data_IF_871770785048
#
_entry.id   IF_871770785048
#
_cell.length_a   1.000
_cell.length_b   1.000
_cell.length_c   1.000
_cell.angle_alpha   90.00
_cell.angle_beta   90.00
_cell.angle_gamma   90.00
#
_symmetry.space_group_name_H-M   'P 1'
#
loop_
_entity.id
_entity.type
_entity.pdbx_description
1 polymer ?
2 polymer ?
3 non-polymer ?
#
# COMPACT_ATOMS: atom_id res chain seq x y z
N UNK A 3 -9.26 12.23 -26.12
CA UNK A 3 -9.06 10.85 -26.53
C UNK A 3 -9.95 9.92 -25.72
N UNK A 4 -9.41 9.35 -24.65
CA UNK A 4 -10.14 8.43 -23.80
C UNK A 4 -10.90 9.21 -22.73
N UNK A 5 -12.11 8.79 -22.33
CA UNK A 5 -12.82 7.65 -22.94
C UNK A 5 -13.54 8.05 -24.23
N UNK A 6 -14.17 7.07 -24.88
CA UNK A 6 -14.89 7.30 -26.12
C UNK A 6 -16.23 6.60 -26.05
N UNK A 7 -17.20 7.13 -26.79
CA UNK A 7 -18.49 6.48 -27.01
C UNK A 7 -19.20 6.17 -25.69
N UNK A 8 -19.68 7.24 -25.03
CA UNK A 8 -20.43 7.10 -23.78
C UNK A 8 -21.91 6.94 -24.14
N UNK A 9 -22.41 5.72 -24.05
CA UNK A 9 -23.77 5.40 -24.45
C UNK A 9 -24.54 4.80 -23.28
N UNK A 10 -25.85 5.03 -23.28
CA UNK A 10 -26.76 4.46 -22.29
C UNK A 10 -27.27 3.14 -22.85
N UNK A 11 -26.91 2.03 -22.20
CA UNK A 11 -27.30 0.70 -22.64
C UNK A 11 -28.73 0.42 -22.21
N UNK A 12 -28.92 0.15 -20.92
CA UNK A 12 -30.23 -0.05 -20.34
C UNK A 12 -30.67 1.21 -19.61
N UNK A 13 -31.99 1.41 -19.51
CA UNK A 13 -32.50 2.66 -18.95
C UNK A 13 -33.85 2.40 -18.28
N UNK A 14 -33.80 1.90 -17.05
CA UNK A 14 -34.96 1.89 -16.19
C UNK A 14 -35.31 3.33 -15.81
N UNK A 15 -36.58 3.60 -15.48
CA UNK A 15 -36.95 4.97 -15.07
C UNK A 15 -36.10 5.55 -13.94
N UNK A 16 -35.40 4.72 -13.17
CA UNK A 16 -34.60 5.20 -12.05
C UNK A 16 -33.14 4.78 -12.11
N UNK A 17 -32.68 4.19 -13.22
CA UNK A 17 -31.30 3.72 -13.29
C UNK A 17 -30.83 3.73 -14.74
N UNK A 18 -29.66 4.32 -14.96
CA UNK A 18 -29.03 4.35 -16.28
C UNK A 18 -27.78 3.48 -16.27
N UNK A 19 -27.67 2.62 -17.28
CA UNK A 19 -26.50 1.74 -17.44
C UNK A 19 -25.65 2.29 -18.58
N UNK A 20 -24.52 2.90 -18.23
CA UNK A 20 -23.68 3.60 -19.18
C UNK A 20 -22.39 2.81 -19.40
N UNK A 21 -21.96 2.74 -20.66
CA UNK A 21 -20.71 2.13 -21.05
C UNK A 21 -19.91 3.12 -21.88
N UNK A 22 -18.62 2.83 -22.07
CA UNK A 22 -17.77 3.71 -22.83
C UNK A 22 -16.60 2.92 -23.40
N UNK A 23 -16.12 3.36 -24.56
CA UNK A 23 -14.92 2.80 -25.15
C UNK A 23 -13.72 3.20 -24.30
N UNK A 24 -13.36 2.35 -23.33
CA UNK A 24 -12.34 2.69 -22.35
C UNK A 24 -10.99 3.02 -22.99
N UNK A 25 -10.76 2.57 -24.22
CA UNK A 25 -9.49 2.82 -24.87
C UNK A 25 -8.79 1.55 -25.28
N UNK A 26 -7.55 1.38 -24.85
CA UNK A 26 -6.74 0.26 -25.31
C UNK A 26 -5.45 0.21 -24.52
N UNK A 27 -5.07 -1.02 -24.12
CA UNK A 27 -3.73 -1.38 -23.65
C UNK A 27 -3.03 -0.27 -22.87
N UNK A 28 -2.52 0.74 -23.58
CA UNK A 28 -1.71 1.79 -22.96
C UNK A 28 -2.53 2.98 -22.47
N UNK A 29 -3.64 3.30 -23.14
CA UNK A 29 -4.47 4.42 -22.71
C UNK A 29 -5.46 4.03 -21.61
N UNK A 30 -5.43 2.78 -21.15
CA UNK A 30 -6.22 2.38 -20.00
C UNK A 30 -5.80 3.19 -18.77
N UNK A 31 -6.76 3.88 -18.16
CA UNK A 31 -6.49 4.66 -16.96
C UNK A 31 -6.85 3.82 -15.74
N UNK A 32 -6.39 4.26 -14.57
CA UNK A 32 -6.61 3.49 -13.35
C UNK A 32 -8.02 3.63 -12.81
N UNK A 33 -8.67 4.77 -13.03
CA UNK A 33 -10.03 4.96 -12.54
C UNK A 33 -10.73 6.03 -13.35
N UNK A 34 -12.03 5.85 -13.53
CA UNK A 34 -12.89 6.88 -14.10
C UNK A 34 -13.81 7.41 -13.01
N UNK A 35 -14.08 8.71 -13.04
CA UNK A 35 -15.10 9.30 -12.19
C UNK A 35 -16.28 9.70 -13.07
N UNK A 36 -17.48 9.41 -12.58
CA UNK A 36 -18.71 9.63 -13.33
C UNK A 36 -19.60 10.57 -12.53
N UNK A 37 -20.04 11.65 -13.17
CA UNK A 37 -20.83 12.68 -12.52
C UNK A 37 -22.21 12.74 -13.17
N UNK A 38 -23.26 12.69 -12.35
CA UNK A 38 -24.63 12.79 -12.84
C UNK A 38 -25.42 13.72 -11.94
N UNK A 39 -26.04 14.72 -12.55
CA UNK A 39 -26.90 15.65 -11.83
C UNK A 39 -28.08 16.05 -12.68
N UNK A 40 -28.91 16.92 -12.12
CA UNK A 40 -30.09 17.39 -12.85
C UNK A 40 -29.67 18.33 -13.99
N UNK A 41 -30.35 18.20 -15.13
CA UNK A 41 -29.98 18.95 -16.32
C UNK A 41 -30.31 20.43 -16.20
N UNK A 42 -31.04 20.86 -15.19
CA UNK A 42 -31.41 22.25 -15.05
C UNK A 42 -30.51 23.01 -14.09
N UNK A 43 -29.61 22.31 -13.41
CA UNK A 43 -28.72 22.95 -12.46
C UNK A 43 -29.36 23.37 -11.15
N UNK A 44 -30.60 22.94 -10.89
CA UNK A 44 -31.27 23.26 -9.64
C UNK A 44 -30.56 22.69 -8.43
N UNK A 45 -29.64 21.74 -8.63
CA UNK A 45 -28.91 21.08 -7.56
C UNK A 45 -27.47 20.91 -7.99
N UNK A 46 -26.56 20.67 -7.04
CA UNK A 46 -25.19 20.29 -7.43
C UNK A 46 -25.18 18.91 -8.07
N UNK A 47 -24.01 18.44 -8.45
CA UNK A 47 -23.86 17.19 -9.18
C UNK A 47 -23.45 16.08 -8.21
N UNK A 48 -24.03 14.91 -8.39
CA UNK A 48 -23.55 13.73 -7.69
C UNK A 48 -22.34 13.16 -8.45
N UNK A 49 -21.60 12.27 -7.79
CA UNK A 49 -20.31 11.87 -8.32
C UNK A 49 -19.87 10.56 -7.69
N UNK A 50 -19.36 9.64 -8.52
CA UNK A 50 -18.72 8.44 -8.04
C UNK A 50 -17.55 8.11 -8.94
N UNK A 51 -16.66 7.26 -8.45
CA UNK A 51 -15.54 6.75 -9.21
C UNK A 51 -15.72 5.27 -9.51
N UNK A 52 -15.01 4.79 -10.52
CA UNK A 52 -15.11 3.40 -10.95
C UNK A 52 -13.72 2.93 -11.37
N UNK A 53 -13.35 1.69 -11.04
CA UNK A 53 -12.02 1.19 -11.43
C UNK A 53 -11.82 1.26 -12.94
N UNK A 54 -10.62 1.71 -13.33
CA UNK A 54 -10.32 1.99 -14.71
C UNK A 54 -10.24 0.79 -15.63
N UNK A 55 -10.25 -0.43 -15.08
CA UNK A 55 -10.34 -1.59 -15.95
C UNK A 55 -11.76 -1.82 -16.45
N UNK A 56 -12.75 -1.37 -15.68
CA UNK A 56 -14.15 -1.47 -16.09
C UNK A 56 -14.50 -0.31 -17.01
N UNK A 57 -15.28 -0.60 -18.05
CA UNK A 57 -15.70 0.40 -19.01
C UNK A 57 -17.19 0.69 -18.94
N UNK A 58 -17.89 0.11 -17.97
CA UNK A 58 -19.31 0.35 -17.76
C UNK A 58 -19.53 0.84 -16.33
N UNK A 59 -20.71 1.40 -16.10
CA UNK A 59 -21.07 1.90 -14.77
C UNK A 59 -22.58 1.98 -14.68
N UNK A 60 -23.11 1.70 -13.49
CA UNK A 60 -24.54 1.74 -13.24
C UNK A 60 -24.86 2.95 -12.36
N UNK A 61 -25.62 3.89 -12.92
CA UNK A 61 -26.08 5.08 -12.21
C UNK A 61 -27.51 4.83 -11.77
N UNK A 62 -27.73 4.64 -10.48
CA UNK A 62 -29.02 4.26 -9.95
C UNK A 62 -29.69 5.45 -9.25
N UNK A 63 -30.98 5.27 -8.94
CA UNK A 63 -31.72 6.22 -8.14
C UNK A 63 -31.85 7.61 -8.71
N UNK A 64 -32.56 7.76 -9.81
CA UNK A 64 -32.85 9.05 -10.40
C UNK A 64 -34.34 9.37 -10.20
N UNK A 65 -34.82 10.39 -10.91
CA UNK A 65 -36.22 10.75 -10.89
C UNK A 65 -36.80 10.63 -12.29
N UNK A 66 -37.89 9.87 -12.47
CA UNK A 66 -38.36 9.57 -13.83
C UNK A 66 -38.89 10.80 -14.55
N UNK A 67 -38.79 10.77 -15.87
CA UNK A 67 -39.23 11.87 -16.70
C UNK A 67 -38.20 12.98 -16.82
N UNK A 68 -37.39 13.15 -15.77
CA UNK A 68 -36.39 14.20 -15.76
C UNK A 68 -35.24 13.84 -16.68
N UNK A 69 -34.73 14.84 -17.40
CA UNK A 69 -33.53 14.68 -18.21
C UNK A 69 -32.30 14.89 -17.32
N UNK A 70 -31.25 14.12 -17.60
CA UNK A 70 -30.04 14.17 -16.79
C UNK A 70 -28.83 14.42 -17.67
N UNK A 71 -27.73 14.81 -17.03
CA UNK A 71 -26.44 15.00 -17.69
C UNK A 71 -25.44 14.05 -17.06
N UNK A 72 -24.90 13.13 -17.86
CA UNK A 72 -23.95 12.13 -17.39
C UNK A 72 -22.58 12.49 -17.93
N UNK A 73 -21.62 12.67 -17.02
CA UNK A 73 -20.26 13.03 -17.38
C UNK A 73 -19.32 11.89 -16.98
N UNK A 74 -18.30 11.68 -17.80
CA UNK A 74 -17.26 10.69 -17.53
C UNK A 74 -15.91 11.37 -17.71
N UNK A 75 -15.13 11.42 -16.64
CA UNK A 75 -13.81 12.04 -16.65
C UNK A 75 -12.73 10.98 -16.60
N UNK A 76 -11.50 11.44 -16.75
CA UNK A 76 -10.27 10.69 -16.56
C UNK A 76 -9.59 11.18 -15.28
N UNK A 77 -8.62 10.41 -14.75
CA UNK A 77 -7.91 10.87 -13.55
C UNK A 77 -7.32 12.27 -13.69
N UNK A 78 -6.81 12.60 -14.88
CA UNK A 78 -6.36 13.94 -15.20
C UNK A 78 -6.91 14.31 -16.56
N UNK A 79 -6.87 15.61 -16.87
CA UNK A 79 -7.28 16.08 -18.19
C UNK A 79 -6.21 15.85 -19.25
N UNK A 80 -5.11 15.19 -18.90
CA UNK A 80 -4.07 14.88 -19.87
C UNK A 80 -4.50 13.81 -20.87
N UNK A 81 -5.56 13.06 -20.56
CA UNK A 81 -6.06 12.03 -21.47
C UNK A 81 -7.07 12.55 -22.47
N UNK A 82 -7.59 13.77 -22.29
CA UNK A 82 -8.56 14.35 -23.18
C UNK A 82 -9.71 14.98 -22.44
N UNK A 83 -10.64 15.54 -23.21
CA UNK A 83 -11.81 16.17 -22.63
C UNK A 83 -12.77 15.13 -22.08
N UNK A 84 -13.58 15.50 -21.09
CA UNK A 84 -14.62 14.57 -20.61
C UNK A 84 -15.74 14.44 -21.63
N UNK A 85 -16.18 13.20 -21.83
CA UNK A 85 -17.29 12.91 -22.74
C UNK A 85 -18.56 12.92 -21.91
N UNK A 86 -19.29 14.03 -21.96
CA UNK A 86 -20.56 14.18 -21.26
C UNK A 86 -21.72 13.92 -22.20
N UNK A 87 -22.77 13.28 -21.69
CA UNK A 87 -23.94 12.94 -22.48
C UNK A 87 -25.20 13.36 -21.72
N UNK A 88 -26.34 13.07 -22.31
CA UNK A 88 -27.65 13.38 -21.72
C UNK A 88 -28.61 12.23 -22.01
N UNK A 89 -29.67 12.15 -21.22
CA UNK A 89 -30.69 11.13 -21.39
C UNK A 89 -31.93 11.46 -20.57
N UNK A 90 -33.11 11.37 -21.21
CA UNK A 90 -34.38 11.52 -20.51
C UNK A 90 -34.94 10.14 -20.19
N UNK A 91 -35.16 9.89 -18.90
CA UNK A 91 -35.66 8.59 -18.46
C UNK A 91 -37.19 8.53 -18.59
N UNK B 2 11.42 22.77 -4.28
CA UNK B 2 10.18 22.00 -4.20
C UNK B 2 10.35 20.50 -4.42
N UNK B 3 11.01 20.07 -5.51
CA UNK B 3 11.12 18.62 -5.74
C UNK B 3 11.91 17.90 -4.67
N UNK B 4 12.96 18.52 -4.14
CA UNK B 4 13.76 17.93 -3.06
C UNK B 4 13.07 18.06 -1.70
N UNK B 5 11.84 18.56 -1.66
CA UNK B 5 11.07 18.57 -0.43
C UNK B 5 10.23 17.30 -0.29
N UNK B 6 9.61 16.85 -1.37
CA UNK B 6 8.82 15.63 -1.35
C UNK B 6 9.68 14.38 -1.49
N UNK B 7 10.90 14.52 -2.00
CA UNK B 7 11.82 13.39 -2.05
C UNK B 7 12.21 12.96 -0.63
N UNK B 8 12.58 13.93 0.22
CA UNK B 8 12.89 13.61 1.60
C UNK B 8 11.66 13.26 2.42
N UNK B 9 10.51 13.85 2.09
CA UNK B 9 9.28 13.48 2.77
C UNK B 9 8.91 12.03 2.56
N UNK B 10 9.25 11.48 1.40
CA UNK B 10 9.07 10.06 1.16
C UNK B 10 10.12 9.22 1.88
N UNK B 11 11.32 9.77 2.06
CA UNK B 11 12.34 9.07 2.85
C UNK B 11 11.88 8.95 4.29
N UNK B 12 11.31 10.02 4.85
CA UNK B 12 10.79 9.97 6.22
C UNK B 12 9.68 8.94 6.34
N UNK B 13 8.78 8.91 5.35
CA UNK B 13 7.67 7.96 5.40
C UNK B 13 8.17 6.52 5.34
N UNK B 14 9.19 6.26 4.53
CA UNK B 14 9.72 4.90 4.43
C UNK B 14 10.46 4.53 5.71
N UNK B 15 11.33 5.43 6.19
CA UNK B 15 12.10 5.16 7.39
C UNK B 15 11.18 4.77 8.54
N UNK B 16 10.09 5.52 8.73
CA UNK B 16 9.10 5.14 9.71
C UNK B 16 8.29 3.93 9.25
N UNK B 17 8.21 3.72 7.94
CA UNK B 17 7.45 2.58 7.43
C UNK B 17 8.11 1.25 7.74
N UNK B 18 9.42 1.15 7.52
CA UNK B 18 10.12 -0.09 7.82
C UNK B 18 10.26 -0.31 9.32
N UNK B 19 10.43 0.75 10.10
CA UNK B 19 10.55 0.59 11.55
C UNK B 19 9.24 0.12 12.16
N UNK B 20 8.14 0.83 11.88
CA UNK B 20 6.83 0.37 12.34
C UNK B 20 6.52 -1.05 11.88
N UNK B 21 7.21 -1.54 10.85
CA UNK B 21 7.06 -2.92 10.45
C UNK B 21 7.90 -3.85 11.32
N UNK B 22 9.12 -3.42 11.68
CA UNK B 22 9.94 -4.23 12.58
C UNK B 22 9.31 -4.32 13.96
N UNK B 23 8.54 -3.30 14.37
CA UNK B 23 7.83 -3.36 15.63
C UNK B 23 6.67 -4.36 15.55
N UNK B 24 5.74 -4.13 14.62
CA UNK B 24 4.64 -5.07 14.43
C UNK B 24 5.18 -6.43 14.03
N UNK B 25 4.42 -7.49 14.33
CA UNK B 25 4.83 -8.83 13.96
C UNK B 25 4.52 -9.07 12.48
N UNK B 26 4.03 -10.25 12.15
CA UNK B 26 3.71 -10.54 10.76
C UNK B 26 2.58 -9.69 10.22
N UNK B 27 2.78 -8.37 10.20
CA UNK B 27 1.74 -7.39 9.89
C UNK B 27 0.53 -7.54 10.81
N UNK B 28 0.70 -8.18 11.97
CA UNK B 28 -0.44 -8.60 12.77
C UNK B 28 -0.89 -7.55 13.77
N UNK B 29 0.03 -6.84 14.41
CA UNK B 29 -0.37 -5.78 15.34
C UNK B 29 -1.02 -4.65 14.55
N UNK B 30 -2.32 -4.44 14.78
CA UNK B 30 -3.12 -3.60 13.91
C UNK B 30 -2.58 -2.18 13.82
N UNK B 31 -2.29 -1.56 14.96
CA UNK B 31 -1.95 -0.14 14.99
C UNK B 31 -0.61 0.12 14.30
N UNK B 32 0.49 -0.57 14.63
CA UNK B 32 1.73 -0.31 13.89
C UNK B 32 1.69 -0.82 12.47
N UNK B 33 0.90 -1.85 12.17
CA UNK B 33 0.78 -2.32 10.79
C UNK B 33 0.02 -1.33 9.94
N UNK B 34 -1.09 -0.78 10.47
CA UNK B 34 -1.79 0.29 9.76
C UNK B 34 -0.89 1.49 9.54
N UNK B 35 0.04 1.74 10.46
CA UNK B 35 1.02 2.78 10.23
C UNK B 35 1.89 2.49 9.03
N UNK B 36 2.35 1.24 8.91
CA UNK B 36 3.22 0.87 7.81
C UNK B 36 2.53 1.04 6.46
N UNK B 37 1.29 0.54 6.35
CA UNK B 37 0.55 0.66 5.09
C UNK B 37 0.33 2.14 4.76
N UNK B 38 0.01 2.95 5.77
CA UNK B 38 -0.15 4.38 5.54
C UNK B 38 1.20 5.02 5.22
N UNK B 39 2.24 4.62 5.94
CA UNK B 39 3.57 5.15 5.66
C UNK B 39 4.05 4.75 4.27
N UNK B 40 3.83 3.48 3.89
CA UNK B 40 4.27 3.01 2.58
C UNK B 40 3.44 3.65 1.46
N UNK B 41 2.11 3.58 1.56
CA UNK B 41 1.26 4.12 0.51
C UNK B 41 1.47 5.61 0.33
N UNK B 42 1.78 6.33 1.42
CA UNK B 42 2.09 7.74 1.28
C UNK B 42 3.42 7.94 0.57
N UNK B 43 4.43 7.13 0.93
CA UNK B 43 5.74 7.27 0.30
C UNK B 43 5.72 6.76 -1.13
N UNK B 44 4.92 5.74 -1.43
CA UNK B 44 4.81 5.27 -2.81
C UNK B 44 4.31 6.36 -3.73
N UNK B 45 3.33 7.15 -3.28
CA UNK B 45 2.81 8.24 -4.10
C UNK B 45 3.68 9.50 -4.01
N UNK B 46 4.49 9.64 -2.96
CA UNK B 46 5.41 10.76 -2.89
C UNK B 46 6.61 10.56 -3.82
N UNK B 47 6.99 9.32 -4.09
CA UNK B 47 8.09 9.06 -5.02
C UNK B 47 7.64 9.21 -6.47
N UNK B 48 6.42 8.77 -6.78
CA UNK B 48 5.92 8.86 -8.15
C UNK B 48 5.81 10.31 -8.61
N UNK B 49 5.52 11.23 -7.69
CA UNK B 49 5.41 12.64 -8.06
C UNK B 49 6.78 13.30 -8.14
N UNK B 50 7.66 13.02 -7.17
CA UNK B 50 9.01 13.58 -7.20
C UNK B 50 9.87 12.94 -8.28
N UNK B 51 9.34 11.96 -9.01
CA UNK B 51 10.06 11.30 -10.08
C UNK B 51 9.94 12.03 -11.42
N UNK B 52 8.87 12.79 -11.62
CA UNK B 52 8.69 13.51 -12.88
C UNK B 52 9.49 14.82 -12.93
N UNK B 53 10.16 15.19 -11.85
CA UNK B 53 10.96 16.41 -11.81
C UNK B 53 12.45 16.16 -11.74
N UNK B 54 12.87 15.21 -10.92
CA UNK B 54 14.28 14.85 -10.76
C UNK B 54 14.49 13.49 -11.43
N UNK B 55 15.55 13.32 -12.22
CA UNK B 55 15.75 12.05 -12.94
C UNK B 55 15.73 10.85 -12.00
N UNK B 56 15.39 9.70 -12.57
CA UNK B 56 15.22 8.49 -11.77
C UNK B 56 16.51 8.14 -11.03
N UNK B 57 17.62 8.07 -11.76
CA UNK B 57 18.88 7.72 -11.13
C UNK B 57 19.35 8.73 -10.10
N UNK B 58 18.97 10.00 -10.28
CA UNK B 58 19.36 11.03 -9.32
C UNK B 58 18.59 10.86 -8.01
N UNK B 59 17.26 10.71 -8.12
CA UNK B 59 16.44 10.54 -6.92
C UNK B 59 16.78 9.23 -6.20
N UNK B 60 16.98 8.16 -6.97
CA UNK B 60 17.35 6.87 -6.40
C UNK B 60 18.60 7.00 -5.52
N UNK B 61 19.57 7.80 -5.97
CA UNK B 61 20.79 7.99 -5.19
C UNK B 61 20.50 8.71 -3.88
N UNK B 62 19.92 9.92 -3.97
CA UNK B 62 19.57 10.68 -2.77
C UNK B 62 18.66 9.86 -1.87
N UNK B 63 17.78 9.06 -2.47
CA UNK B 63 16.88 8.22 -1.71
C UNK B 63 17.65 7.26 -0.81
N UNK B 64 18.44 6.36 -1.43
CA UNK B 64 19.28 5.45 -0.66
C UNK B 64 20.23 6.21 0.26
N UNK B 65 20.59 7.43 -0.11
CA UNK B 65 21.46 8.24 0.71
C UNK B 65 20.84 8.68 2.02
N UNK B 66 19.83 9.57 1.94
CA UNK B 66 19.20 10.10 3.14
C UNK B 66 18.50 9.02 3.94
N UNK B 67 18.20 7.88 3.32
CA UNK B 67 17.59 6.78 4.03
C UNK B 67 18.45 6.26 5.16
N UNK B 68 19.57 5.61 4.82
CA UNK B 68 20.48 5.08 5.83
C UNK B 68 21.04 6.18 6.70
N UNK B 69 21.09 7.41 6.20
CA UNK B 69 21.38 8.56 7.03
C UNK B 69 20.31 8.62 8.11
N UNK B 70 19.06 8.84 7.69
CA UNK B 70 17.96 8.93 8.64
C UNK B 70 17.64 7.60 9.31
N UNK B 71 18.24 6.50 8.87
CA UNK B 71 18.05 5.22 9.55
C UNK B 71 19.05 5.03 10.67
N UNK B 72 20.34 5.19 10.38
CA UNK B 72 21.35 5.10 11.43
C UNK B 72 21.27 6.28 12.38
N UNK B 73 20.93 7.47 11.86
CA UNK B 73 20.67 8.61 12.73
C UNK B 73 19.51 8.31 13.67
N UNK B 74 18.51 7.59 13.19
CA UNK B 74 17.42 7.14 14.03
C UNK B 74 17.77 5.87 14.80
N UNK B 75 18.71 5.06 14.29
CA UNK B 75 19.14 3.87 15.00
C UNK B 75 19.90 4.23 16.28
N UNK B 76 20.73 5.27 16.21
CA UNK B 76 21.52 5.67 17.37
C UNK B 76 20.79 6.66 18.27
N UNK B 77 19.89 7.48 17.71
CA UNK B 77 19.24 8.50 18.51
C UNK B 77 18.31 7.95 19.56
N UNK B 78 17.52 6.94 19.20
CA UNK B 78 16.51 6.40 20.10
C UNK B 78 16.79 4.97 20.55
N UNK B 79 17.41 4.14 19.71
CA UNK B 79 17.60 2.73 20.07
C UNK B 79 18.94 2.47 20.73
N UNK B 80 20.02 3.02 20.17
CA UNK B 80 21.34 2.84 20.74
C UNK B 80 22.40 2.51 19.70
N UNK B 81 22.80 1.24 19.65
CA UNK B 81 23.70 0.73 18.60
C UNK B 81 24.95 1.58 18.40
N UNK B 82 24.87 2.52 17.46
CA UNK B 82 26.01 3.26 16.89
C UNK B 82 27.23 2.35 16.71
N UNK B 83 26.99 1.09 16.37
CA UNK B 83 28.08 0.18 16.05
C UNK B 83 28.84 0.70 14.84
N UNK B 84 30.12 0.32 14.75
CA UNK B 84 31.03 0.87 13.75
C UNK B 84 31.08 2.39 13.87
N UNK B 85 31.33 2.86 15.09
CA UNK B 85 31.35 4.30 15.35
C UNK B 85 32.29 5.08 14.43
N UNK B 86 33.45 4.57 14.01
CA UNK B 86 34.20 5.23 12.94
C UNK B 86 33.51 5.11 11.58
N UNK B 87 32.22 5.41 11.52
CA UNK B 87 31.49 5.53 10.27
C UNK B 87 30.67 6.80 10.18
N UNK B 88 30.72 7.67 11.20
CA UNK B 88 30.11 8.99 11.10
C UNK B 88 30.77 9.80 9.98
N UNK B 89 32.00 9.44 9.60
CA UNK B 89 32.60 9.99 8.39
C UNK B 89 31.80 9.56 7.17
N UNK B 90 31.28 8.32 7.18
CA UNK B 90 30.43 7.86 6.11
C UNK B 90 29.09 8.57 6.04
N UNK B 91 28.64 9.14 7.15
CA UNK B 91 27.44 9.98 7.11
C UNK B 91 27.75 11.35 6.52
N UNK B 92 28.94 11.89 6.81
CA UNK B 92 29.38 13.13 6.18
C UNK B 92 29.65 12.93 4.68
N UNK B 93 29.93 11.70 4.25
CA UNK B 93 30.11 11.43 2.83
C UNK B 93 28.79 11.49 2.08
N UNK B 94 27.75 10.84 2.62
CA UNK B 94 26.45 10.87 1.99
C UNK B 94 25.92 12.30 1.90
N UNK B 95 26.21 13.12 2.90
CA UNK B 95 25.79 14.52 2.86
C UNK B 95 26.44 15.25 1.69
N UNK B 96 27.74 15.07 1.50
CA UNK B 96 28.45 15.79 0.45
C UNK B 96 27.92 15.43 -0.93
N UNK B 97 27.66 14.14 -1.17
CA UNK B 97 27.11 13.73 -2.45
C UNK B 97 25.72 14.31 -2.69
N UNK B 98 24.90 14.38 -1.64
CA UNK B 98 23.59 15.02 -1.75
C UNK B 98 23.76 16.49 -2.11
N UNK B 99 24.77 17.15 -1.55
CA UNK B 99 24.94 18.58 -1.75
C UNK B 99 25.36 18.90 -3.18
N UNK B 100 26.22 18.09 -3.79
CA UNK B 100 26.74 18.41 -5.11
C UNK B 100 25.88 17.82 -6.23
N UNK B 101 24.75 17.21 -5.90
CA UNK B 101 23.66 17.02 -6.86
C UNK B 101 22.50 17.97 -6.59
N UNK B 102 22.49 18.66 -5.45
CA UNK B 102 21.38 19.51 -5.08
C UNK B 102 21.33 20.74 -5.98
N UNK B 103 20.38 21.63 -5.68
CA UNK B 103 20.14 22.84 -6.46
C UNK B 103 21.42 23.65 -6.70
N UNK C 2 23.39 -19.21 -4.36
CA UNK C 2 21.98 -19.21 -4.74
C UNK C 2 21.18 -18.01 -4.22
N UNK C 3 21.30 -17.66 -2.93
CA UNK C 3 20.59 -16.47 -2.43
C UNK C 3 21.06 -15.18 -3.06
N UNK C 4 22.30 -15.12 -3.56
CA UNK C 4 22.74 -13.95 -4.31
C UNK C 4 22.04 -13.84 -5.66
N UNK C 5 21.34 -14.88 -6.11
CA UNK C 5 20.66 -14.83 -7.39
C UNK C 5 19.24 -14.30 -7.21
N UNK C 6 18.59 -14.63 -6.09
CA UNK C 6 17.32 -13.98 -5.77
C UNK C 6 17.53 -12.53 -5.40
N UNK C 7 18.74 -12.17 -4.96
CA UNK C 7 19.06 -10.77 -4.68
C UNK C 7 18.89 -9.92 -5.93
N UNK C 8 19.69 -10.20 -6.96
CA UNK C 8 19.56 -9.48 -8.22
C UNK C 8 18.19 -9.59 -8.83
N UNK C 9 17.51 -10.72 -8.61
CA UNK C 9 16.14 -10.86 -9.05
C UNK C 9 15.21 -9.89 -8.34
N UNK C 10 15.46 -9.62 -7.06
CA UNK C 10 14.71 -8.60 -6.34
C UNK C 10 15.22 -7.20 -6.66
N UNK C 11 16.52 -7.06 -6.92
CA UNK C 11 17.05 -5.77 -7.34
C UNK C 11 16.48 -5.38 -8.71
N UNK C 12 16.61 -6.27 -9.68
CA UNK C 12 16.13 -5.99 -11.04
C UNK C 12 14.63 -5.77 -11.07
N UNK C 13 13.87 -6.47 -10.21
CA UNK C 13 12.43 -6.29 -10.19
C UNK C 13 12.05 -4.89 -9.72
N UNK C 14 12.70 -4.41 -8.65
CA UNK C 14 12.50 -3.02 -8.23
C UNK C 14 13.00 -2.06 -9.29
N UNK C 15 14.13 -2.38 -9.92
CA UNK C 15 14.65 -1.56 -11.02
C UNK C 15 13.58 -1.34 -12.08
N UNK C 16 12.85 -2.41 -12.41
CA UNK C 16 11.81 -2.30 -13.43
C UNK C 16 10.61 -1.53 -12.89
N UNK C 17 10.10 -1.93 -11.72
CA UNK C 17 8.94 -1.25 -11.15
C UNK C 17 9.18 0.23 -10.92
N UNK C 18 10.40 0.62 -10.57
CA UNK C 18 10.71 2.04 -10.43
C UNK C 18 10.57 2.75 -11.76
N UNK C 19 11.10 2.15 -12.83
CA UNK C 19 10.97 2.76 -14.15
C UNK C 19 9.53 2.70 -14.65
N UNK C 20 8.79 1.63 -14.32
CA UNK C 20 7.37 1.59 -14.63
C UNK C 20 6.59 2.63 -13.84
N UNK C 21 7.12 3.07 -12.69
CA UNK C 21 6.45 4.09 -11.91
C UNK C 21 6.57 5.46 -12.58
N UNK C 22 7.73 5.76 -13.17
CA UNK C 22 7.87 6.96 -13.97
C UNK C 22 6.88 6.99 -15.13
N UNK C 23 6.44 5.81 -15.58
CA UNK C 23 5.52 5.70 -16.71
C UNK C 23 4.06 5.76 -16.31
N UNK C 24 3.72 5.59 -15.03
CA UNK C 24 2.34 5.42 -14.61
C UNK C 24 1.59 6.74 -14.46
N UNK C 25 2.22 7.88 -14.73
CA UNK C 25 1.58 9.19 -14.62
C UNK C 25 0.97 9.42 -13.23
N UNK C 26 1.76 9.13 -12.20
CA UNK C 26 1.25 9.29 -10.84
C UNK C 26 0.19 8.28 -10.47
N UNK C 27 0.37 7.02 -10.87
CA UNK C 27 -0.58 5.94 -10.62
C UNK C 27 -1.95 6.23 -11.22
N UNK C 28 -1.99 6.93 -12.35
CA UNK C 28 -3.23 7.24 -13.04
C UNK C 28 -3.37 6.49 -14.35
N UNK C 29 -2.37 5.68 -14.73
CA UNK C 29 -2.40 4.90 -15.95
C UNK C 29 -2.41 3.43 -15.59
N UNK C 30 -3.50 2.73 -15.95
CA UNK C 30 -3.58 1.30 -15.65
C UNK C 30 -2.65 0.53 -16.58
N UNK C 31 -2.00 -0.49 -16.01
CA UNK C 31 -0.96 -1.38 -16.56
C UNK C 31 0.40 -0.92 -16.03
N UNK C 32 0.84 0.34 -16.22
CA UNK C 32 2.05 0.77 -15.49
C UNK C 32 1.83 0.92 -14.00
N UNK C 33 0.60 1.19 -13.56
CA UNK C 33 0.32 1.22 -12.13
C UNK C 33 0.29 -0.18 -11.54
N UNK C 34 -0.30 -1.14 -12.27
CA UNK C 34 -0.32 -2.52 -11.82
C UNK C 34 1.09 -3.10 -11.79
N UNK C 35 1.85 -2.89 -12.87
CA UNK C 35 3.19 -3.46 -12.96
C UNK C 35 4.08 -3.05 -11.81
N UNK C 36 3.98 -1.80 -11.37
CA UNK C 36 4.73 -1.36 -10.20
C UNK C 36 4.32 -2.11 -8.96
N UNK C 37 3.01 -2.34 -8.79
CA UNK C 37 2.54 -3.11 -7.66
C UNK C 37 2.97 -4.57 -7.77
N UNK C 38 2.99 -5.11 -8.99
CA UNK C 38 3.42 -6.48 -9.20
C UNK C 38 4.92 -6.61 -8.94
N UNK C 39 5.72 -5.67 -9.45
CA UNK C 39 7.16 -5.76 -9.31
C UNK C 39 7.58 -5.67 -7.85
N UNK C 40 7.08 -4.68 -7.13
CA UNK C 40 7.46 -4.50 -5.74
C UNK C 40 6.99 -5.64 -4.84
N UNK C 41 5.98 -6.41 -5.29
CA UNK C 41 5.65 -7.65 -4.59
C UNK C 41 6.71 -8.71 -4.86
N UNK C 42 7.06 -8.91 -6.13
CA UNK C 42 8.06 -9.91 -6.49
C UNK C 42 9.43 -9.55 -5.94
N UNK C 43 9.77 -8.26 -5.91
CA UNK C 43 11.03 -7.84 -5.32
C UNK C 43 11.02 -7.89 -3.80
N UNK C 44 9.83 -7.84 -3.18
CA UNK C 44 9.73 -8.07 -1.75
C UNK C 44 9.86 -9.55 -1.42
N UNK C 45 9.20 -10.42 -2.19
CA UNK C 45 9.21 -11.84 -1.90
C UNK C 45 10.59 -12.46 -2.13
N UNK C 46 11.33 -11.99 -3.14
CA UNK C 46 12.68 -12.47 -3.33
C UNK C 46 13.62 -11.94 -2.26
N UNK C 47 13.36 -10.73 -1.75
CA UNK C 47 14.16 -10.19 -0.66
C UNK C 47 13.99 -11.01 0.61
N UNK C 48 12.77 -11.50 0.87
CA UNK C 48 12.56 -12.33 2.05
C UNK C 48 13.26 -13.67 1.91
N UNK C 49 13.21 -14.27 0.73
CA UNK C 49 13.88 -15.56 0.51
C UNK C 49 15.39 -15.42 0.59
N UNK C 50 15.93 -14.24 0.26
CA UNK C 50 17.37 -14.05 0.26
C UNK C 50 17.92 -13.50 1.56
N UNK C 51 17.19 -12.65 2.28
CA UNK C 51 17.66 -12.24 3.60
C UNK C 51 17.18 -13.16 4.70
N UNK C 52 16.43 -14.21 4.36
CA UNK C 52 16.05 -15.22 5.34
C UNK C 52 17.25 -15.67 6.15
N UNK C 53 18.39 -15.87 5.47
CA UNK C 53 19.68 -16.01 6.15
C UNK C 53 20.80 -15.67 5.16
N UNK C 54 20.88 -14.38 4.82
CA UNK C 54 22.08 -13.79 4.23
C UNK C 54 22.21 -12.44 4.92
N UNK C 55 23.43 -11.93 5.15
CA UNK C 55 23.57 -10.68 5.91
C UNK C 55 22.84 -9.52 5.25
N UNK C 56 22.18 -8.72 6.09
CA UNK C 56 21.41 -7.55 5.64
C UNK C 56 22.28 -6.30 5.47
N UNK C 57 23.57 -6.49 5.19
CA UNK C 57 24.44 -5.39 4.83
C UNK C 57 25.06 -5.65 3.47
N UNK C 58 25.36 -6.92 3.20
CA UNK C 58 25.78 -7.32 1.85
C UNK C 58 24.64 -7.16 0.87
N UNK C 59 23.42 -7.56 1.28
CA UNK C 59 22.28 -7.47 0.38
C UNK C 59 21.89 -6.02 0.13
N UNK C 60 21.93 -5.18 1.16
CA UNK C 60 21.54 -3.78 0.99
C UNK C 60 22.54 -3.05 0.10
N UNK C 61 23.84 -3.24 0.35
CA UNK C 61 24.87 -2.54 -0.43
C UNK C 61 24.86 -2.97 -1.89
N UNK C 62 24.72 -4.28 -2.14
CA UNK C 62 24.61 -4.76 -3.52
C UNK C 62 23.38 -4.17 -4.18
N UNK C 63 22.26 -4.12 -3.46
CA UNK C 63 21.05 -3.51 -4.00
C UNK C 63 21.25 -2.01 -4.21
N UNK C 64 21.80 -1.32 -3.21
CA UNK C 64 21.95 0.13 -3.28
C UNK C 64 22.91 0.57 -4.38
N UNK C 65 23.71 -0.35 -4.92
CA UNK C 65 24.65 -0.02 -5.97
C UNK C 65 24.17 -0.50 -7.33
N UNK C 66 23.82 -1.80 -7.43
CA UNK C 66 23.29 -2.32 -8.68
C UNK C 66 21.98 -1.64 -9.02
N UNK C 67 21.22 -1.21 -8.01
CA UNK C 67 20.01 -0.45 -8.27
C UNK C 67 20.30 0.99 -8.68
N UNK C 68 21.29 1.62 -8.03
CA UNK C 68 21.68 2.98 -8.39
C UNK C 68 22.27 3.06 -9.80
N UNK C 69 22.56 1.91 -10.41
CA UNK C 69 23.08 1.85 -11.77
C UNK C 69 22.00 1.42 -12.75
N UNK C 70 21.31 0.30 -12.46
CA UNK C 70 20.39 -0.28 -13.43
C UNK C 70 19.14 0.58 -13.65
N UNK C 71 18.82 1.48 -12.74
CA UNK C 71 17.70 2.38 -12.97
C UNK C 71 18.17 3.71 -13.58
N UNK C 72 19.40 4.13 -13.28
CA UNK C 72 19.93 5.33 -13.92
C UNK C 72 20.25 5.08 -15.38
N UNK C 73 20.66 3.85 -15.72
CA UNK C 73 20.86 3.48 -17.11
C UNK C 73 19.55 3.24 -17.84
N UNK C 74 18.45 3.02 -17.11
CA UNK C 74 17.14 3.00 -17.73
C UNK C 74 16.53 4.38 -17.84
N UNK C 75 16.64 5.20 -16.78
CA UNK C 75 16.29 6.60 -16.89
C UNK C 75 17.00 7.25 -18.06
N UNK C 76 18.27 6.91 -18.26
CA UNK C 76 19.03 7.38 -19.41
C UNK C 76 18.71 6.60 -20.67
N UNK C 77 18.22 5.37 -20.54
CA UNK C 77 17.81 4.59 -21.69
C UNK C 77 16.46 5.00 -22.22
N UNK C 78 15.53 5.32 -21.30
CA UNK C 78 14.22 5.82 -21.67
C UNK C 78 14.16 7.35 -21.66
N UNK C 79 15.30 8.01 -21.45
CA UNK C 79 15.43 9.46 -21.52
C UNK C 79 16.90 9.84 -21.57
N UNK C 80 17.44 10.38 -20.47
CA UNK C 80 18.83 10.77 -20.41
C UNK C 80 19.22 11.55 -19.15
N UNK C 81 19.60 12.83 -19.36
CA UNK C 81 19.76 13.85 -18.33
C UNK C 81 21.17 13.91 -17.72
N UNK C 82 21.92 12.81 -17.77
CA UNK C 82 23.30 12.77 -17.28
C UNK C 82 23.47 13.42 -15.91
N UNK C 83 24.21 14.53 -15.86
CA UNK C 83 24.41 15.31 -14.64
C UNK C 83 23.74 16.66 -14.79
N UNK C 84 22.41 16.65 -14.73
CA UNK C 84 21.64 17.90 -14.82
C UNK C 84 22.14 18.94 -13.82
N UNK C 85 22.40 18.52 -12.60
CA UNK C 85 22.98 19.37 -11.58
C UNK C 85 24.39 18.89 -11.25
N UNK C 86 25.29 19.82 -10.81
CA UNK C 86 26.75 19.62 -10.91
C UNK C 86 27.30 18.24 -11.24
N UNK C 87 26.95 17.19 -10.47
CA UNK C 87 27.74 15.96 -10.52
C UNK C 87 26.86 14.73 -10.66
N UNK C 88 27.29 13.82 -11.54
CA UNK C 88 26.89 12.43 -11.45
C UNK C 88 27.69 11.73 -10.35
N UNK C 89 28.95 12.13 -10.18
CA UNK C 89 29.81 11.59 -9.13
C UNK C 89 29.22 11.86 -7.75
N UNK C 90 28.42 12.92 -7.62
CA UNK C 90 27.67 13.11 -6.39
C UNK C 90 26.82 11.91 -6.03
N UNK C 91 26.31 11.20 -7.04
CA UNK C 91 25.60 9.95 -6.79
C UNK C 91 26.58 8.80 -6.65
N UNK C 92 27.77 8.91 -7.25
CA UNK C 92 28.79 7.87 -7.07
C UNK C 92 29.40 7.93 -5.68
N UNK C 93 29.49 9.13 -5.09
CA UNK C 93 30.01 9.26 -3.74
C UNK C 93 28.91 9.18 -2.68
N UNK C 94 27.65 9.39 -3.05
CA UNK C 94 26.55 8.92 -2.22
C UNK C 94 26.59 7.40 -2.12
N UNK C 95 26.89 6.73 -3.24
CA UNK C 95 27.05 5.28 -3.24
C UNK C 95 28.27 4.85 -2.42
N UNK C 96 29.26 5.73 -2.28
CA UNK C 96 30.45 5.41 -1.51
C UNK C 96 30.20 5.55 -0.01
N UNK C 97 29.65 6.70 0.42
CA UNK C 97 29.32 6.89 1.82
C UNK C 97 28.31 5.89 2.35
N UNK C 98 27.54 5.27 1.46
CA UNK C 98 26.64 4.19 1.87
C UNK C 98 27.45 2.95 2.21
N UNK C 99 28.43 2.61 1.38
CA UNK C 99 29.13 1.33 1.49
C UNK C 99 30.14 1.30 2.62
N UNK C 100 30.12 2.31 3.48
CA UNK C 100 31.02 2.36 4.63
C UNK C 100 30.28 2.53 5.95
N UNK C 101 29.04 3.02 5.95
CA UNK C 101 28.18 2.90 7.14
C UNK C 101 27.42 1.57 7.12
N UNK C 102 27.68 0.72 6.12
CA UNK C 102 27.09 -0.61 6.04
C UNK C 102 28.14 -1.71 6.20
N UNK C 103 29.27 -1.59 5.50
CA UNK C 103 30.32 -2.61 5.54
C UNK C 103 31.44 -2.29 6.51
N UNK C 104 31.66 -1.01 6.82
CA UNK C 104 32.69 -0.64 7.79
C UNK C 104 32.08 -0.32 9.14
N UNK D 3 -1.19 -14.49 25.86
CA UNK D 3 -1.48 -13.41 26.79
C UNK D 3 -2.64 -12.55 26.30
N UNK D 4 -2.83 -12.54 24.99
CA UNK D 4 -3.92 -11.78 24.37
C UNK D 4 -4.65 -12.69 23.38
N UNK D 5 -5.97 -12.58 23.25
CA UNK D 5 -6.86 -11.65 23.97
C UNK D 5 -7.26 -12.18 25.34
N UNK D 6 -8.08 -11.43 26.07
CA UNK D 6 -8.45 -11.78 27.43
C UNK D 6 -9.92 -11.49 27.66
N UNK D 7 -10.50 -12.23 28.62
CA UNK D 7 -11.84 -11.98 29.13
C UNK D 7 -12.91 -12.19 28.04
N UNK D 8 -13.02 -13.44 27.60
CA UNK D 8 -14.07 -13.85 26.69
C UNK D 8 -15.28 -14.30 27.48
N UNK D 9 -16.40 -13.60 27.32
CA UNK D 9 -17.63 -13.92 28.04
C UNK D 9 -18.82 -13.70 27.11
N UNK D 10 -19.99 -14.14 27.56
CA UNK D 10 -21.22 -14.03 26.79
C UNK D 10 -22.05 -12.93 27.41
N UNK D 11 -22.23 -11.83 26.69
CA UNK D 11 -22.99 -10.68 27.18
C UNK D 11 -24.47 -11.00 27.13
N UNK D 12 -25.03 -11.07 25.93
CA UNK D 12 -26.44 -11.41 25.72
C UNK D 12 -26.54 -12.83 25.19
N UNK D 13 -27.55 -13.57 25.66
CA UNK D 13 -27.66 -15.00 25.35
C UNK D 13 -29.13 -15.36 25.12
N UNK D 14 -29.53 -15.41 23.85
CA UNK D 14 -30.79 -16.03 23.48
C UNK D 14 -30.59 -17.53 23.40
N UNK D 15 -31.67 -18.32 23.33
CA UNK D 15 -31.51 -19.76 23.09
C UNK D 15 -30.80 -20.09 21.80
N UNK D 16 -30.75 -19.18 20.83
CA UNK D 16 -30.14 -19.45 19.54
C UNK D 16 -28.94 -18.55 19.23
N UNK D 17 -28.60 -17.62 20.10
CA UNK D 17 -27.51 -16.69 19.83
C UNK D 17 -26.66 -16.50 21.09
N UNK D 18 -25.41 -16.09 20.86
CA UNK D 18 -24.45 -15.86 21.94
C UNK D 18 -23.61 -14.64 21.58
N UNK D 19 -23.97 -13.48 22.15
CA UNK D 19 -23.18 -12.27 21.98
C UNK D 19 -21.97 -12.33 22.91
N UNK D 20 -20.77 -12.34 22.32
CA UNK D 20 -19.54 -12.47 23.10
C UNK D 20 -18.67 -11.24 22.87
N UNK D 21 -17.89 -10.91 23.90
CA UNK D 21 -16.95 -9.79 23.85
C UNK D 21 -15.66 -10.20 24.53
N UNK D 22 -14.62 -9.41 24.31
CA UNK D 22 -13.31 -9.67 24.89
C UNK D 22 -12.55 -8.35 25.03
N UNK D 23 -11.77 -8.23 26.10
CA UNK D 23 -10.95 -7.03 26.30
C UNK D 23 -9.88 -6.97 25.23
N UNK D 24 -9.99 -5.98 24.33
CA UNK D 24 -9.01 -5.85 23.25
C UNK D 24 -7.61 -5.61 23.81
N UNK D 25 -7.48 -4.65 24.72
CA UNK D 25 -6.20 -4.36 25.33
C UNK D 25 -5.96 -2.87 25.52
N UNK D 26 -5.01 -2.33 24.77
CA UNK D 26 -4.70 -0.91 24.80
C UNK D 26 -4.31 -0.47 23.40
N UNK D 27 -4.19 0.86 23.22
CA UNK D 27 -4.08 1.41 21.88
C UNK D 27 -2.89 0.82 21.13
N UNK D 28 -1.74 0.69 21.80
CA UNK D 28 -0.52 0.25 21.15
C UNK D 28 -0.38 -1.27 21.12
N UNK D 29 -1.45 -2.01 21.39
CA UNK D 29 -1.40 -3.47 21.39
C UNK D 29 -2.69 -4.06 20.81
N UNK D 30 -3.10 -3.56 19.65
CA UNK D 30 -4.24 -4.11 18.92
C UNK D 30 -3.72 -4.99 17.79
N UNK D 31 -4.26 -6.19 17.69
CA UNK D 31 -3.90 -7.09 16.59
C UNK D 31 -4.84 -6.83 15.42
N UNK D 32 -4.45 -7.33 14.24
CA UNK D 32 -5.21 -7.02 13.03
C UNK D 32 -6.57 -7.72 13.01
N UNK D 33 -6.68 -8.90 13.62
CA UNK D 33 -7.95 -9.63 13.58
C UNK D 33 -7.95 -10.69 14.66
N UNK D 34 -9.15 -11.16 14.98
CA UNK D 34 -9.36 -12.34 15.79
C UNK D 34 -10.23 -13.32 15.01
N UNK D 35 -10.24 -14.58 15.45
CA UNK D 35 -11.14 -15.56 14.87
C UNK D 35 -11.90 -16.26 15.99
N UNK D 36 -13.19 -16.48 15.77
CA UNK D 36 -14.08 -17.06 16.76
C UNK D 36 -14.44 -18.48 16.32
N UNK D 37 -14.28 -19.43 17.23
CA UNK D 37 -14.64 -20.82 16.98
C UNK D 37 -15.75 -21.21 17.95
N UNK D 38 -16.92 -21.53 17.41
CA UNK D 38 -18.03 -22.02 18.22
C UNK D 38 -18.56 -23.31 17.61
N UNK D 39 -18.66 -24.34 18.44
CA UNK D 39 -19.18 -25.62 17.99
C UNK D 39 -19.81 -26.33 19.17
N UNK D 40 -20.51 -27.43 18.85
CA UNK D 40 -21.15 -28.22 19.89
C UNK D 40 -20.11 -28.77 20.86
N UNK D 41 -20.45 -28.78 22.15
CA UNK D 41 -19.48 -29.13 23.19
C UNK D 41 -19.06 -30.58 23.13
N UNK D 42 -19.82 -31.44 22.47
CA UNK D 42 -19.46 -32.84 22.38
C UNK D 42 -18.53 -33.14 21.22
N UNK D 43 -18.97 -32.83 20.01
CA UNK D 43 -18.15 -33.05 18.83
C UNK D 43 -18.77 -34.03 17.85
N UNK D 44 -20.07 -33.88 17.60
CA UNK D 44 -20.76 -34.72 16.63
C UNK D 44 -20.55 -34.26 15.19
N UNK D 45 -20.17 -32.99 15.01
CA UNK D 45 -19.93 -32.41 13.70
C UNK D 45 -18.75 -31.45 13.83
N UNK D 46 -18.22 -30.88 12.74
CA UNK D 46 -17.17 -29.88 12.88
C UNK D 46 -17.66 -28.65 13.64
N UNK D 47 -16.70 -27.82 14.05
CA UNK D 47 -17.00 -26.58 14.73
C UNK D 47 -17.28 -25.51 13.69
N UNK D 48 -17.77 -24.35 14.13
CA UNK D 48 -18.02 -23.22 13.24
C UNK D 48 -16.96 -22.15 13.48
N UNK D 49 -16.71 -21.33 12.45
CA UNK D 49 -15.55 -20.46 12.46
C UNK D 49 -15.81 -19.21 11.63
N UNK D 50 -15.31 -18.07 12.11
CA UNK D 50 -15.29 -16.83 11.36
C UNK D 50 -14.21 -15.93 11.97
N UNK D 51 -14.07 -14.73 11.40
CA UNK D 51 -13.08 -13.77 11.86
C UNK D 51 -13.74 -12.41 12.07
N UNK D 52 -13.08 -11.58 12.88
CA UNK D 52 -13.55 -10.25 13.24
C UNK D 52 -12.39 -9.27 13.13
N UNK D 53 -12.59 -8.07 12.60
CA UNK D 53 -11.49 -7.09 12.56
C UNK D 53 -10.96 -6.79 13.95
N UNK D 54 -9.64 -6.62 14.03
CA UNK D 54 -8.94 -6.53 15.30
C UNK D 54 -9.22 -5.29 16.11
N UNK D 55 -9.79 -4.25 15.50
CA UNK D 55 -10.17 -3.08 16.28
C UNK D 55 -11.47 -3.30 17.06
N UNK D 56 -12.31 -4.23 16.62
CA UNK D 56 -13.51 -4.58 17.37
C UNK D 56 -13.19 -5.58 18.46
N UNK D 57 -13.98 -5.54 19.53
CA UNK D 57 -13.77 -6.39 20.68
C UNK D 57 -14.98 -7.25 21.01
N UNK D 58 -16.09 -7.10 20.30
CA UNK D 58 -17.31 -7.87 20.56
C UNK D 58 -17.75 -8.55 19.27
N UNK D 59 -18.52 -9.62 19.43
CA UNK D 59 -19.06 -10.37 18.31
C UNK D 59 -20.37 -11.02 18.71
N UNK D 60 -21.17 -11.37 17.71
CA UNK D 60 -22.47 -11.99 17.93
C UNK D 60 -22.55 -13.28 17.14
N UNK D 61 -22.73 -14.39 17.85
CA UNK D 61 -22.85 -15.71 17.24
C UNK D 61 -24.33 -16.04 17.13
N UNK D 62 -24.79 -16.28 15.91
CA UNK D 62 -26.19 -16.59 15.65
C UNK D 62 -26.33 -18.00 15.09
N UNK D 63 -27.58 -18.43 14.95
CA UNK D 63 -27.86 -19.71 14.31
C UNK D 63 -27.46 -20.92 15.12
N UNK D 64 -27.75 -20.91 16.42
CA UNK D 64 -27.45 -22.02 17.29
C UNK D 64 -28.70 -22.84 17.55
N UNK D 65 -28.54 -23.91 18.32
CA UNK D 65 -29.67 -24.75 18.72
C UNK D 65 -29.90 -24.62 20.22
N UNK D 66 -31.14 -24.43 20.64
CA UNK D 66 -31.40 -24.13 22.06
C UNK D 66 -31.09 -25.32 22.96
N UNK D 67 -30.87 -25.00 24.24
CA UNK D 67 -30.55 -25.99 25.24
C UNK D 67 -29.19 -26.64 25.12
N UNK D 68 -28.48 -26.43 24.02
CA UNK D 68 -27.18 -27.06 23.78
C UNK D 68 -26.09 -26.19 24.37
N UNK D 69 -25.07 -26.82 24.95
CA UNK D 69 -23.88 -26.13 25.42
C UNK D 69 -22.83 -26.11 24.32
N UNK D 70 -22.11 -25.00 24.22
CA UNK D 70 -21.13 -24.80 23.17
C UNK D 70 -19.76 -24.49 23.76
N UNK D 71 -18.72 -24.79 22.99
CA UNK D 71 -17.35 -24.45 23.34
C UNK D 71 -16.89 -23.33 22.41
N UNK D 72 -16.89 -22.11 22.91
CA UNK D 72 -16.46 -20.95 22.13
C UNK D 72 -14.98 -20.70 22.40
N UNK D 73 -14.20 -20.59 21.32
CA UNK D 73 -12.77 -20.36 21.41
C UNK D 73 -12.39 -19.21 20.48
N UNK D 74 -11.56 -18.30 20.99
CA UNK D 74 -11.09 -17.15 20.22
C UNK D 74 -9.59 -17.27 20.04
N UNK D 75 -9.15 -17.23 18.78
CA UNK D 75 -7.74 -17.35 18.44
C UNK D 75 -7.20 -16.01 17.96
N UNK D 76 -6.00 -15.67 18.43
CA UNK D 76 -5.27 -14.53 17.91
C UNK D 76 -4.79 -14.85 16.48
N UNK D 77 -4.26 -13.87 15.74
CA UNK D 77 -3.72 -14.19 14.41
C UNK D 77 -2.68 -15.29 14.42
N UNK D 78 -1.81 -15.29 15.43
CA UNK D 78 -0.78 -16.32 15.57
C UNK D 78 -0.72 -16.75 17.03
N UNK D 79 0.07 -17.80 17.28
CA UNK D 79 0.25 -18.31 18.63
C UNK D 79 1.29 -17.52 19.43
N UNK D 80 1.93 -16.53 18.82
CA UNK D 80 2.87 -15.69 19.56
C UNK D 80 2.15 -14.90 20.65
N UNK D 81 0.91 -14.48 20.38
CA UNK D 81 0.14 -13.67 21.31
C UNK D 81 -0.46 -14.50 22.44
N UNK D 82 -0.23 -15.80 22.47
CA UNK D 82 -0.61 -16.63 23.59
C UNK D 82 -1.65 -17.67 23.23
N UNK D 83 -2.01 -18.46 24.24
CA UNK D 83 -2.96 -19.55 24.04
C UNK D 83 -4.35 -18.99 23.74
N UNK D 84 -5.12 -19.70 22.91
CA UNK D 84 -6.50 -19.26 22.66
C UNK D 84 -7.37 -19.42 23.90
N UNK D 85 -8.22 -18.42 24.14
CA UNK D 85 -9.12 -18.43 25.28
C UNK D 85 -10.42 -19.10 24.87
N UNK D 86 -10.79 -20.16 25.59
CA UNK D 86 -11.99 -20.93 25.30
C UNK D 86 -12.91 -20.92 26.52
N UNK D 87 -14.21 -20.80 26.27
CA UNK D 87 -15.22 -20.79 27.32
C UNK D 87 -16.35 -21.75 26.92
N UNK D 88 -17.30 -21.91 27.83
CA UNK D 88 -18.44 -22.80 27.64
C UNK D 88 -19.70 -22.10 28.13
N UNK D 89 -20.80 -22.25 27.38
CA UNK D 89 -22.06 -21.65 27.78
C UNK D 89 -23.21 -22.53 27.27
N UNK D 90 -24.26 -22.64 28.08
CA UNK D 90 -25.44 -23.40 27.74
C UNK D 90 -26.57 -22.42 27.43
N UNK D 91 -27.06 -22.46 26.20
CA UNK D 91 -28.13 -21.56 25.77
C UNK D 91 -29.44 -21.82 26.52
X LIG E 1 11.84 1.45 -1.29
X LIG E 1 12.73 2.45 -2.61
X LIG E 1 12.11 3.43 -3.37
X LIG E 1 12.82 4.14 -4.33
X LIG E 1 14.16 3.87 -4.55
X LIG E 1 14.79 2.89 -3.81
X LIG E 1 14.07 2.19 -2.84
X LIG E 1 12.95 1.27 0.20
X LIG E 1 13.10 0.07 0.88
X LIG E 1 13.94 -0.01 1.98
X LIG E 1 14.63 1.12 2.41
X LIG E 1 14.49 2.32 1.74
X LIG E 1 13.65 2.38 0.65
X LIG E 1 10.16 2.16 -0.81
X LIG E 1 9.57 3.22 -1.47
X LIG E 1 8.33 3.74 -1.10
X LIG E 1 7.65 3.17 -0.06
X LIG E 1 8.20 2.10 0.61
X LIG E 1 9.45 1.60 0.25
X LIG E 1 12.70 -1.04 -2.25
X LIG E 1 12.56 -2.33 -2.72
X LIG E 1 11.30 -2.86 -2.88
X LIG E 1 10.18 -2.12 -2.56
X LIG E 1 10.32 -0.82 -2.09
X LIG E 1 11.59 -0.28 -1.93
#
# INVERSE_FOLDING_TARGET
>A
VSSVPTKLEVVAATPTSLLISWDAGHWWEWVTYYRITYGETGGNSPVQEFTVPGYSSTATISGLKPGVDYTITVYAPTSDYGSPISINYRT
>B
MNPYIYLGGAILAEVIGTTLMKFSNGFTRLIPSMGTIICYCASFWLLAQTLAYIPTGIAYAIWSGVGIVLISLLSWGFFGQRLDLPAIIGMMLICAGVLIINLLSRSTPH
>C
MNPYIYLGGAILAEVIGTTLMKFSNGFTRLIPSMGTIICYCASFWLLAQTLAYIPTGIAYAIWSGVGIVLISLLSWGFFGQRLDLPAIIGMMLICAGVLIINLLSRSTPH
>D
VSSVPTKLEVVAATPTSLLISWDAGHWWEWVTYYRITYGETGGNSPVQEFTVPGYSSTATISGLKPGVDYTITVYAPTSDYGSPISINYRT
>E hetero
1 P4P P C1A C2A C3A C4A C5A C6A C1C C6C C5C C4C C3C C2C C1D C6D C5D C4D C3D C2D C6B C5B C4B C3B C2B C1B
#
